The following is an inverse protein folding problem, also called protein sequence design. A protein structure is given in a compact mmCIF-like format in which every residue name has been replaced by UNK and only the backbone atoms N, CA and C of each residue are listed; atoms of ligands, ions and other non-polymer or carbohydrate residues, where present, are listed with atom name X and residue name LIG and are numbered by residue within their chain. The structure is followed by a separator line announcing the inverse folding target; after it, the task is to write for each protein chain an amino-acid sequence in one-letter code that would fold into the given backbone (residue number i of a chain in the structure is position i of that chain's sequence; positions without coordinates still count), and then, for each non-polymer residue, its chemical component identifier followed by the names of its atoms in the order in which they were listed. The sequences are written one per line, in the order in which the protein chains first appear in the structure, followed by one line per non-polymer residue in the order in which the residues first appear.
data_IF_008268578374
#
_entry.id   IF_008268578374
#
_cell.length_a   1.000
_cell.length_b   1.000
_cell.length_c   1.000
_cell.angle_alpha   90.00
_cell.angle_beta   90.00
_cell.angle_gamma   90.00
#
_symmetry.space_group_name_H-M   'P 1'
#
loop_
_entity.id
_entity.type
_entity.pdbx_description
1 polymer ?
#
# COMPACT_ATOMS: atom_id res chain seq x y z
N UNK A 1 7.15 51.59 43.19
CA UNK A 1 6.08 53.00 42.56
C UNK A 1 5.33 52.19 42.61
N UNK A 2 3.86 52.25 42.41
CA UNK A 2 2.89 52.22 42.00
C UNK A 2 2.26 50.73 41.45
N UNK A 3 1.12 50.17 41.56
CA UNK A 3 0.11 50.35 42.26
C UNK A 3 -0.96 49.26 42.44
N UNK A 4 -1.45 48.90 43.31
CA UNK A 4 -2.92 48.11 43.27
C UNK A 4 -4.05 47.76 43.04
N UNK A 5 -4.77 46.98 43.46
CA UNK A 5 -6.54 47.00 42.61
C UNK A 5 -6.92 46.48 41.64
N UNK A 6 -7.69 45.17 41.60
CA UNK A 6 -8.99 44.73 42.63
C UNK A 6 -9.41 43.50 41.97
N UNK A 7 -10.17 42.78 43.12
CA UNK A 7 -10.74 41.34 42.82
C UNK A 7 -12.10 41.48 41.31
N UNK A 8 -12.73 40.77 41.12
CA UNK A 8 -13.77 40.53 40.88
C UNK A 8 -14.14 39.01 40.60
N UNK A 9 -14.45 38.58 41.53
CA UNK A 9 -15.23 37.01 40.82
C UNK A 9 -16.77 37.49 40.15
N UNK A 10 -17.04 36.23 39.70
CA UNK A 10 -18.70 36.01 38.78
C UNK A 10 -18.89 34.92 38.73
N UNK A 11 -19.62 34.06 39.84
CA UNK A 11 -20.22 32.65 39.62
C UNK A 11 -21.88 33.14 39.30
N UNK A 12 -22.16 32.11 38.22
CA UNK A 12 -23.51 32.50 37.79
C UNK A 12 -23.90 30.61 37.88
N UNK A 13 -24.86 30.61 38.63
CA UNK A 13 -25.74 29.44 38.78
C UNK A 13 -26.98 30.23 38.34
N UNK A 14 -27.20 28.52 37.11
CA UNK A 14 -28.48 28.45 37.23
C UNK A 14 -29.50 27.26 36.90
N UNK A 15 -30.41 27.36 38.11
CA UNK A 15 -30.89 26.12 38.21
C UNK A 15 -32.41 26.42 38.74
N UNK A 16 -33.41 26.19 37.79
CA UNK A 16 -34.78 25.92 38.09
C UNK A 16 -35.33 24.63 36.77
N UNK A 17 -35.96 23.91 36.95
CA UNK A 17 -36.85 23.21 37.76
C UNK A 17 -38.13 23.17 36.87
N UNK A 18 -38.75 22.02 36.78
CA UNK A 18 -40.00 21.22 37.29
C UNK A 18 -40.71 21.40 35.93
N UNK A 19 -41.18 19.88 35.25
CA UNK A 19 -42.43 18.90 35.08
C UNK A 19 -41.88 17.68 34.44
N UNK A 20 -42.21 16.70 35.62
CA UNK A 20 -43.50 15.98 35.97
C UNK A 20 -44.11 15.27 35.57
N UNK A 21 -43.76 14.32 35.53
CA UNK A 21 -44.44 12.70 35.53
C UNK A 21 -44.43 11.50 36.42
N UNK A 22 -45.11 11.75 37.51
CA UNK A 22 -45.30 10.77 38.49
C UNK A 22 -45.97 9.74 37.88
N UNK A 23 -45.72 8.04 37.54
CA UNK A 23 -46.16 7.16 37.83
C UNK A 23 -45.94 6.36 38.98
N UNK A 24 -46.65 5.87 39.30
CA UNK A 24 -47.08 5.01 40.81
C UNK A 24 -46.02 4.12 41.07
N UNK A 25 -45.48 3.84 42.25
CA UNK A 25 -45.35 2.54 42.98
C UNK A 25 -46.54 2.11 43.31
N UNK A 26 -46.99 0.84 42.76
CA UNK A 26 -47.97 -0.23 42.97
C UNK A 26 -46.88 -1.41 44.07
N UNK A 27 -47.09 -1.29 45.19
CA UNK A 27 -46.95 -2.30 46.07
C UNK A 27 -47.31 -3.82 45.33
N UNK A 28 -46.19 -4.73 45.64
CA UNK A 28 -46.62 -6.11 45.76
C UNK A 28 -47.94 -6.71 45.93
N UNK A 29 -48.60 -7.56 45.35
CA UNK A 29 -49.43 -8.55 45.55
C UNK A 29 -49.59 -9.85 44.89
N UNK A 30 -48.64 -10.60 44.86
CA UNK A 30 -48.78 -11.89 44.57
C UNK A 30 -49.90 -12.20 43.00
N UNK A 31 -49.11 -12.94 42.13
CA UNK A 31 -48.83 -13.83 40.79
C UNK A 31 -47.66 -14.76 40.67
N UNK A 32 -47.63 -15.61 40.60
CA UNK A 32 -46.31 -16.29 40.24
C UNK A 32 -46.13 -16.74 38.52
N UNK A 33 -45.58 -15.56 38.13
CA UNK A 33 -44.36 -15.63 37.28
C UNK A 33 -44.09 -16.92 37.19
N UNK A 34 -43.98 -18.00 35.75
CA UNK A 34 -43.40 -18.93 36.02
C UNK A 34 -41.66 -18.29 35.38
N UNK A 35 -40.83 -18.22 36.23
CA UNK A 35 -39.54 -17.86 35.76
C UNK A 35 -39.27 -18.62 34.07
N UNK A 36 -39.73 -18.33 33.24
CA UNK A 36 -38.97 -18.95 31.91
C UNK A 36 -37.49 -18.63 31.56
N UNK A 37 -36.85 -19.45 31.86
CA UNK A 37 -35.71 -19.49 31.63
C UNK A 37 -35.38 -18.95 30.35
N UNK A 38 -34.25 -17.75 30.26
CA UNK A 38 -34.61 -16.69 29.07
C UNK A 38 -33.45 -17.65 28.13
N UNK A 39 -34.57 -18.45 27.42
CA UNK A 39 -34.07 -18.88 25.73
C UNK A 39 -32.85 -18.23 25.55
N UNK A 40 -31.51 -18.77 25.31
CA UNK A 40 -30.16 -18.87 24.69
C UNK A 40 -30.84 -18.28 23.54
N UNK A 41 -31.35 -16.87 23.76
CA UNK A 41 -30.98 -16.04 22.03
C UNK A 41 -29.99 -15.75 21.40
N UNK A 42 -29.34 -17.30 21.00
CA UNK A 42 -27.99 -17.42 20.10
C UNK A 42 -28.43 -15.43 19.18
N UNK A 43 -27.29 -14.77 19.69
CA UNK A 43 -27.54 -13.48 18.75
C UNK A 43 -26.16 -14.05 18.06
N UNK A 44 -27.12 -14.61 16.42
CA UNK A 44 -26.45 -14.51 15.24
C UNK A 44 -25.56 -13.19 15.50
N UNK A 45 -23.86 -13.85 15.49
CA UNK A 45 -22.70 -12.94 15.05
C UNK A 45 -22.93 -12.29 14.19
N UNK A 46 -23.26 -10.44 14.03
CA UNK A 46 -23.52 -9.48 13.26
C UNK A 46 -22.20 -9.83 12.03
N UNK A 47 -22.17 -10.99 11.52
CA UNK A 47 -20.65 -10.98 10.59
C UNK A 47 -20.66 -9.71 9.63
N UNK A 48 -20.02 -8.68 9.93
CA UNK A 48 -19.40 -7.88 9.43
C UNK A 48 -18.40 -8.11 8.09
N UNK A 49 -18.90 -8.13 6.93
CA UNK A 49 -18.32 -8.64 5.97
C UNK A 49 -17.18 -8.48 5.49
N UNK A 50 -16.02 -9.35 5.59
CA UNK A 50 -14.98 -9.09 5.62
C UNK A 50 -14.27 -7.82 4.62
N UNK A 51 -13.68 -6.74 4.78
CA UNK A 51 -13.25 -6.17 3.77
C UNK A 51 -12.60 -6.99 2.53
N UNK A 52 -13.10 -6.62 1.16
CA UNK A 52 -13.00 -6.91 0.39
C UNK A 52 -11.43 -6.80 -0.51
N UNK A 53 -10.69 -7.33 -0.56
CA UNK A 53 -9.02 -6.73 -0.89
C UNK A 53 -8.98 -7.46 -2.49
N UNK A 54 -8.10 -6.45 -2.50
CA UNK A 54 -6.96 -6.80 -4.13
C UNK A 54 -5.94 -7.39 -4.06
N UNK A 55 -5.42 -8.61 -4.29
CA UNK A 55 -4.22 -9.65 -3.92
C UNK A 55 -3.52 -8.97 -5.59
N UNK A 56 -2.56 -8.62 -5.16
CA UNK A 56 -1.22 -7.91 -5.47
C UNK A 56 -0.09 -8.79 -5.29
N UNK A 57 0.65 -9.45 -6.12
CA UNK A 57 2.25 -9.45 -6.47
C UNK A 57 2.95 -8.74 -6.26
N UNK A 58 4.12 -7.81 -5.54
CA UNK A 58 5.19 -7.22 -6.09
C UNK A 58 6.25 -8.13 -5.87
N UNK A 59 7.75 -8.30 -7.04
CA UNK A 59 8.63 -8.76 -6.93
C UNK A 59 9.34 -7.38 -6.96
N UNK A 60 10.53 -7.34 -6.29
CA UNK A 60 11.69 -6.93 -6.59
C UNK A 60 12.91 -8.08 -6.91
N UNK A 61 13.10 -8.00 -8.31
CA UNK A 61 14.94 -8.70 -8.82
C UNK A 61 16.23 -7.87 -8.92
N UNK A 62 16.67 -8.34 -8.18
CA UNK A 62 18.29 -7.90 -8.78
C UNK A 62 18.67 -8.22 -9.84
N UNK A 63 19.68 -7.72 -10.56
CA UNK A 63 20.35 -7.91 -11.36
C UNK A 63 22.57 -8.01 -11.45
N UNK A 64 22.97 -8.82 -10.82
CA UNK A 64 24.24 -9.01 -10.63
C UNK A 64 24.85 -7.86 -12.45
N UNK A 65 26.33 -7.06 -11.72
CA UNK A 65 26.82 -7.42 -13.45
C UNK A 65 27.17 -8.17 -14.21
N UNK A 66 27.15 -9.33 -13.58
CA UNK A 66 27.26 -10.83 -14.67
C UNK A 66 26.23 -11.07 -15.71
N UNK A 67 24.96 -10.57 -15.18
CA UNK A 67 23.26 -10.97 -15.51
C UNK A 67 22.46 -9.79 -16.24
N UNK A 68 23.24 -8.91 -17.01
CA UNK A 68 23.05 -7.84 -17.52
C UNK A 68 21.96 -8.38 -18.62
N UNK A 69 22.20 -9.38 -19.38
CA UNK A 69 20.99 -9.89 -20.29
C UNK A 69 19.75 -10.22 -20.13
N UNK A 70 19.71 -10.94 -18.98
CA UNK A 70 18.43 -11.26 -18.63
C UNK A 70 17.19 -9.91 -18.33
N UNK A 71 17.80 -9.03 -18.05
CA UNK A 71 16.91 -7.53 -17.60
C UNK A 71 16.75 -7.35 -19.13
N UNK A 72 17.81 -7.33 -20.17
CA UNK A 72 17.73 -6.85 -21.87
C UNK A 72 16.13 -8.09 -22.35
N UNK A 73 16.66 -9.60 -22.51
CA UNK A 73 15.88 -10.46 -21.95
C UNK A 73 14.31 -10.04 -21.82
N UNK A 74 14.13 -9.81 -20.67
CA UNK A 74 12.75 -9.21 -20.08
C UNK A 74 11.90 -8.28 -20.97
N UNK A 75 12.94 -6.94 -20.99
CA UNK A 75 12.30 -5.60 -21.71
C UNK A 75 12.10 -5.70 -23.25
N UNK A 76 12.72 -6.82 -24.05
CA UNK A 76 12.66 -7.38 -24.95
C UNK A 76 10.77 -7.31 -25.12
N UNK A 77 10.61 -8.03 -24.10
CA UNK A 77 9.07 -8.67 -24.03
C UNK A 77 8.13 -7.45 -23.17
N UNK A 78 8.75 -7.03 -23.06
CA UNK A 78 8.07 -5.64 -22.53
C UNK A 78 7.27 -4.70 -23.36
N UNK A 79 6.19 -4.71 -23.22
CA UNK A 79 5.23 -3.15 -24.39
C UNK A 79 5.21 -1.92 -23.47
N UNK A 80 6.48 -1.36 -23.49
CA UNK A 80 6.25 0.49 -23.51
C UNK A 80 5.32 1.03 -24.22
N UNK A 81 5.04 0.39 -24.96
CA UNK A 81 4.02 1.62 -26.00
C UNK A 81 2.55 1.79 -25.13
N UNK A 82 2.29 0.93 -24.23
CA UNK A 82 1.18 0.56 -23.40
C UNK A 82 1.21 2.37 -22.44
N UNK A 83 2.69 2.56 -22.99
CA UNK A 83 2.52 4.14 -21.94
C UNK A 83 2.50 5.37 -23.06
N UNK A 84 1.85 6.19 -22.96
CA UNK A 84 2.09 7.57 -23.73
C UNK A 84 3.23 7.78 -23.92
N UNK A 85 3.78 8.35 -25.09
CA UNK A 85 5.05 8.91 -25.71
C UNK A 85 5.54 9.94 -24.82
N UNK A 86 4.79 11.07 -24.29
CA UNK A 86 5.46 12.10 -23.15
C UNK A 86 5.60 11.56 -21.54
N UNK A 87 5.30 10.18 -21.62
CA UNK A 87 5.18 9.87 -20.09
C UNK A 87 6.62 9.15 -20.07
N UNK A 88 6.57 8.56 -20.96
CA UNK A 88 8.00 7.45 -21.26
C UNK A 88 9.00 8.52 -21.58
N UNK A 89 8.98 9.44 -22.35
CA UNK A 89 10.32 10.50 -22.49
C UNK A 89 10.28 11.15 -21.09
N UNK A 90 9.64 11.46 -20.20
CA UNK A 90 9.88 11.93 -18.71
C UNK A 90 10.07 10.79 -17.59
N UNK A 91 9.75 9.58 -17.91
CA UNK A 91 10.36 8.54 -17.15
C UNK A 91 12.05 8.25 -17.56
N UNK A 92 11.91 8.39 -18.56
CA UNK A 92 13.26 8.29 -19.45
C UNK A 92 14.13 9.23 -19.29
N UNK A 93 14.07 10.55 -19.29
CA UNK A 93 14.85 11.65 -18.84
C UNK A 93 15.07 11.60 -17.24
N UNK A 94 14.67 10.61 -16.46
CA UNK A 94 14.97 10.84 -15.14
C UNK A 94 15.00 9.17 -14.76
N UNK A 95 15.76 8.39 -15.35
CA UNK A 95 16.41 7.21 -15.53
C UNK A 95 15.54 6.04 -14.95
N UNK A 96 14.40 6.65 -15.14
CA UNK A 96 12.99 5.19 -15.39
C UNK A 96 12.82 4.60 -16.59
N UNK A 97 12.43 3.84 -16.57
CA UNK A 97 11.49 2.88 -17.96
C UNK A 97 10.39 2.20 -17.09
N UNK A 98 8.76 1.95 -17.92
CA UNK A 98 7.72 1.28 -17.03
C UNK A 98 7.45 0.21 -18.74
N UNK A 99 7.13 -0.61 -18.66
CA UNK A 99 6.61 -1.67 -19.51
C UNK A 99 5.52 -3.05 -19.35
N UNK A 100 4.53 -3.21 -20.05
CA UNK A 100 3.73 -4.15 -19.84
C UNK A 100 4.12 -5.45 -20.45
N UNK A 101 4.29 -6.45 -19.47
CA UNK A 101 4.29 -7.78 -20.24
C UNK A 101 3.29 -8.51 -20.34
N UNK A 102 2.43 -8.58 -21.54
CA UNK A 102 1.10 -9.08 -21.28
C UNK A 102 1.20 -10.52 -21.83
N UNK A 103 0.04 -11.80 -20.68
CA UNK A 103 0.62 -13.01 -20.76
C UNK A 103 1.84 -13.20 -19.94
N UNK A 104 1.62 -14.83 -19.95
CA UNK A 104 2.68 -15.65 -19.20
C UNK A 104 4.09 -15.31 -19.90
N UNK A 105 5.06 -14.82 -18.75
CA UNK A 105 6.36 -15.07 -19.06
C UNK A 105 7.30 -16.10 -19.60
N UNK A 106 7.99 -16.38 -20.05
CA UNK A 106 8.80 -17.41 -20.41
C UNK A 106 9.42 -17.90 -19.58
N UNK A 107 9.68 -19.43 -19.13
CA UNK A 107 9.87 -20.36 -17.73
C UNK A 107 10.95 -19.48 -17.54
N UNK A 108 11.85 -19.65 -17.82
CA UNK A 108 13.51 -19.40 -17.98
C UNK A 108 13.58 -17.87 -17.23
N UNK A 109 12.62 -16.80 -17.49
CA UNK A 109 12.60 -15.58 -17.37
C UNK A 109 11.66 -15.17 -16.18
N UNK A 110 10.41 -16.70 -15.72
CA UNK A 110 10.16 -16.65 -15.14
C UNK A 110 10.27 -17.40 -13.83
N UNK A 111 11.49 -18.48 -13.85
CA UNK A 111 12.46 -18.60 -12.91
C UNK A 111 13.14 -17.75 -12.40
N UNK A 112 13.38 -16.72 -12.91
CA UNK A 112 14.56 -15.58 -11.98
C UNK A 112 13.48 -14.30 -11.30
N UNK A 113 12.52 -14.37 -11.22
CA UNK A 113 11.25 -13.39 -11.15
C UNK A 113 11.09 -14.94 -9.29
N UNK A 114 11.46 -16.06 -9.48
CA UNK A 114 11.14 -16.51 -8.20
C UNK A 114 12.01 -16.66 -6.98
N UNK A 115 11.44 -16.26 -5.46
CA UNK A 115 12.44 -15.87 -4.65
C UNK A 115 13.13 -17.51 -4.48
N UNK A 116 14.39 -17.88 -4.36
CA UNK A 116 15.08 -18.96 -3.76
C UNK A 116 14.94 -19.30 -2.47
N UNK A 117 14.30 -20.52 -2.01
CA UNK A 117 13.89 -21.07 -0.85
C UNK A 117 13.88 -20.54 0.35
N UNK A 118 15.26 -19.62 0.62
CA UNK A 118 15.92 -18.88 1.75
C UNK A 118 15.12 -17.66 2.25
N UNK A 119 14.74 -16.92 1.38
CA UNK A 119 13.85 -15.27 1.82
C UNK A 119 13.00 -15.65 2.52
N UNK A 120 12.49 -15.69 3.60
CA UNK A 120 11.61 -15.20 4.74
C UNK A 120 10.72 -14.19 4.03
N UNK A 121 9.38 -13.81 4.39
CA UNK A 121 8.37 -13.55 3.89
C UNK A 121 8.32 -11.98 4.93
N UNK A 122 9.43 -11.63 4.90
CA UNK A 122 10.12 -10.37 5.66
C UNK A 122 9.17 -8.80 4.99
N UNK A 123 8.49 -8.54 6.12
CA UNK A 123 8.28 -6.96 5.30
C UNK A 123 9.15 -6.16 5.62
N UNK A 124 10.53 -6.44 5.97
CA UNK A 124 11.52 -5.52 6.35
C UNK A 124 12.86 -5.78 5.24
N UNK A 125 13.60 -4.83 4.76
CA UNK A 125 14.39 -5.05 4.38
C UNK A 125 15.45 -4.99 4.84
N UNK A 126 16.37 -6.02 4.79
CA UNK A 126 17.43 -6.34 5.48
C UNK A 126 18.70 -5.29 5.56
N UNK A 127 18.96 -5.08 6.86
CA UNK A 127 20.17 -3.70 7.06
C UNK A 127 21.67 -3.90 5.96
N UNK A 128 21.74 -4.96 6.07
CA UNK A 128 23.05 -5.04 5.50
C UNK A 128 22.77 -5.62 4.39
N UNK A 129 23.90 -4.65 2.70
CA UNK A 129 23.38 -5.45 1.60
C UNK A 129 23.63 -6.81 1.01
N UNK A 130 24.94 -7.38 1.82
CA UNK A 130 25.59 -8.28 1.53
C UNK A 130 24.40 -9.66 1.81
N UNK A 131 23.31 -9.22 2.56
CA UNK A 131 22.26 -10.50 2.76
C UNK A 131 21.02 -10.10 2.30
N UNK A 132 21.02 -9.06 1.44
CA UNK A 132 19.76 -9.10 0.82
C UNK A 132 19.67 -10.72 0.09
N UNK A 133 17.94 -10.92 -0.33
CA UNK A 133 18.06 -11.95 -1.38
C UNK A 133 17.87 -10.93 -2.42
N UNK A 134 18.41 -12.00 -3.84
CA UNK A 134 18.38 -11.19 -5.25
C UNK A 134 17.13 -11.62 -5.78
N UNK A 135 16.07 -11.91 -5.22
CA UNK A 135 14.89 -11.35 -5.51
C UNK A 135 14.06 -11.49 -4.25
N UNK A 136 13.14 -10.49 -4.04
CA UNK A 136 12.37 -10.73 -2.93
C UNK A 136 10.81 -10.19 -3.52
N UNK A 137 10.20 -11.06 -2.89
CA UNK A 137 8.59 -11.20 -3.23
C UNK A 137 7.55 -11.20 -1.88
N UNK A 138 6.42 -10.19 -2.32
CA UNK A 138 5.58 -9.84 -0.91
C UNK A 138 3.76 -10.13 -1.79
N UNK A 139 3.15 -10.35 -1.13
CA UNK A 139 2.05 -10.51 -1.75
C UNK A 139 0.84 -9.58 -0.75
N UNK A 140 0.39 -8.64 -1.45
CA UNK A 140 -0.38 -7.26 -0.74
C UNK A 140 -1.80 -7.64 -1.03
N UNK A 141 -2.22 -7.62 -0.13
CA UNK A 141 -3.77 -7.37 0.50
C UNK A 141 -4.44 -6.02 0.12
N UNK A 142 -4.82 -5.46 -0.93
CA UNK A 142 -5.03 -4.12 -0.95
C UNK A 142 -6.38 -3.23 -0.70
N UNK A 143 -6.81 -2.59 0.01
CA UNK A 143 -8.16 -1.85 0.00
C UNK A 143 -7.97 -1.21 -1.14
N UNK A 144 -9.35 -1.28 -2.33
CA UNK A 144 -9.53 -0.19 -3.46
C UNK A 144 -9.23 0.88 -2.86
N UNK A 145 -8.81 2.39 -3.53
CA UNK A 145 -8.74 3.33 -3.56
C UNK A 145 -7.21 3.65 -2.24
N UNK A 146 -7.24 2.85 -1.02
CA UNK A 146 -6.21 3.19 -0.57
C UNK A 146 -4.67 3.51 -0.57
N UNK A 147 -3.98 4.04 -0.15
CA UNK A 147 -2.51 4.54 -0.38
C UNK A 147 -1.95 3.13 0.75
N UNK A 148 -1.06 2.63 -0.23
CA UNK A 148 -0.09 1.29 0.09
C UNK A 148 1.16 2.33 -0.40
N UNK A 149 2.65 1.38 0.20
CA UNK A 149 3.80 1.54 0.20
C UNK A 149 4.49 0.73 -0.54
N UNK A 150 5.31 0.28 -1.50
CA UNK A 150 6.36 -0.34 -1.51
C UNK A 150 7.60 0.37 -1.66
N UNK A 151 8.66 0.21 -0.66
CA UNK A 151 9.50 0.09 -0.52
C UNK A 151 10.94 0.07 -1.42
N UNK A 152 11.27 1.15 -2.17
CA UNK A 152 12.46 0.69 -2.99
C UNK A 152 13.95 0.44 -2.32
N UNK A 153 13.99 1.59 -1.83
CA UNK A 153 15.12 1.75 -0.76
C UNK A 153 14.80 2.47 0.49
N UNK A 154 15.56 1.93 1.51
CA UNK A 154 15.29 2.53 3.04
C UNK A 154 16.73 2.77 3.55
N UNK A 155 16.80 3.80 4.72
CA UNK A 155 17.79 4.05 5.53
C UNK A 155 18.55 4.37 4.37
N UNK A 156 18.51 5.72 3.57
CA UNK A 156 19.55 6.46 3.12
C UNK A 156 19.58 7.68 4.05
N UNK A 157 21.35 7.86 4.15
CA UNK A 157 21.29 9.34 4.87
C UNK A 157 21.27 10.17 4.80
N UNK A 158 21.68 10.33 3.04
CA UNK A 158 21.84 11.20 2.25
C UNK A 158 21.54 11.14 0.77
N UNK A 159 20.35 11.29 0.50
CA UNK A 159 19.99 11.42 -0.94
C UNK A 159 19.83 12.64 -2.11
N UNK A 160 21.10 12.86 -2.89
CA UNK A 160 21.20 13.77 -4.07
C UNK A 160 20.05 12.75 -5.12
N UNK A 161 18.90 13.87 -5.18
CA UNK A 161 18.32 13.31 -6.59
C UNK A 161 18.41 14.57 -7.51
N UNK A 162 18.49 14.26 -8.75
CA UNK A 162 18.25 15.24 -9.72
C UNK A 162 17.35 14.58 -10.49
N UNK A 163 15.56 15.68 -10.58
CA UNK A 163 14.69 15.24 -11.40
C UNK A 163 14.75 16.33 -12.87
N UNK A 164 14.33 15.68 -13.53
CA UNK A 164 14.35 16.42 -14.95
C UNK A 164 12.79 16.65 -14.90
N UNK A 165 12.97 17.53 -15.18
CA UNK A 165 11.17 18.75 -15.07
C UNK A 165 11.21 19.52 -16.84
N UNK A 166 10.84 18.88 -17.85
CA UNK A 166 10.89 19.16 -18.98
C UNK A 166 12.24 19.44 -20.07
N UNK A 167 12.54 20.63 -19.69
CA UNK A 167 14.03 21.50 -20.04
C UNK A 167 14.85 22.07 -18.99
N UNK A 168 14.48 21.72 -17.58
CA UNK A 168 14.75 22.20 -16.30
C UNK A 168 15.28 20.42 -15.85
N UNK A 169 16.52 20.72 -14.83
CA UNK A 169 16.86 20.05 -14.19
C UNK A 169 17.08 20.74 -12.34
N UNK A 170 16.07 19.88 -12.06
CA UNK A 170 15.92 20.36 -10.33
C UNK A 170 17.07 19.09 -9.40
N UNK A 171 18.02 19.54 -8.47
CA UNK A 171 18.76 18.79 -7.44
C UNK A 171 18.35 19.29 -6.33
N UNK A 172 17.99 18.12 -5.66
CA UNK A 172 17.46 18.29 -4.31
C UNK A 172 18.21 17.24 -3.62
N UNK A 173 18.60 17.98 -1.89
CA UNK A 173 18.88 16.97 -1.14
C UNK A 173 18.47 16.72 0.10
N UNK A 174 17.99 15.28 0.04
CA UNK A 174 17.02 14.44 1.33
C UNK A 174 17.80 14.02 2.33
N UNK A 175 17.81 14.25 3.32
CA UNK A 175 18.62 13.42 4.15
C UNK A 175 17.48 12.29 5.05
N UNK A 176 17.96 11.45 5.75
CA UNK A 176 17.33 10.17 6.39
C UNK A 176 16.53 9.90 5.31
N UNK A 177 16.70 9.60 4.32
CA UNK A 177 15.87 9.18 3.05
C UNK A 177 15.61 7.98 2.85
N UNK A 178 14.20 7.61 2.50
CA UNK A 178 13.34 6.42 2.05
C UNK A 178 12.69 6.52 0.59
N UNK A 179 12.90 5.74 0.06
CA UNK A 179 12.23 5.99 -1.45
C UNK A 179 11.44 4.73 -1.04
N UNK A 180 9.92 5.59 -1.90
CA UNK A 180 9.02 4.07 -2.22
C UNK A 180 8.57 4.42 -3.23
N UNK A 181 7.37 3.24 -3.72
CA UNK A 181 5.99 4.12 -4.54
C UNK A 181 5.31 3.86 -3.74
N UNK A 182 4.48 4.94 -3.73
CA UNK A 182 2.90 5.46 -3.47
C UNK A 182 1.94 4.80 -4.18
N UNK A 183 1.02 3.46 -3.75
CA UNK A 183 0.69 2.73 -4.80
C UNK A 183 -0.90 2.75 -4.35
N UNK A 184 -1.83 2.72 -5.68
CA UNK A 184 -3.28 2.98 -5.42
C UNK A 184 -3.97 2.16 -6.24
N UNK A 185 -4.72 1.24 -5.83
CA UNK A 185 -4.87 0.25 -6.74
C UNK A 185 -7.15 0.46 -7.04
N UNK A 186 -7.28 0.22 -8.08
CA UNK A 186 -8.53 -0.41 -7.99
C UNK A 186 -9.53 -1.44 -9.01
N UNK A 187 -10.48 -2.21 -8.35
CA UNK A 187 -10.89 -3.27 -9.67
C UNK A 187 -11.47 -2.53 -11.13
N UNK A 188 -10.94 -2.79 -12.20
CA UNK A 188 -11.29 -2.74 -13.11
C UNK A 188 -12.59 -3.65 -13.49
N UNK A 189 -14.03 -3.42 -14.57
CA UNK A 189 -14.92 -4.10 -14.84
C UNK A 189 -15.04 -5.66 -15.62
N UNK A 190 -13.58 -5.62 -16.04
CA UNK A 190 -13.41 -6.35 -16.55
C UNK A 190 -12.33 -7.71 -16.06
N UNK A 191 -12.56 -7.27 -14.64
CA UNK A 191 -11.74 -8.15 -14.37
C UNK A 191 -9.88 -7.44 -14.41
N UNK A 192 -9.71 -6.86 -14.56
CA UNK A 192 -8.36 -6.37 -14.64
C UNK A 192 -8.18 -4.86 -13.33
N UNK A 193 -6.44 -5.31 -13.40
CA UNK A 193 -6.47 -4.01 -11.86
C UNK A 193 -5.90 -2.79 -12.86
N UNK A 194 -6.45 -1.41 -12.09
CA UNK A 194 -6.22 -0.45 -12.61
C UNK A 194 -5.08 -0.17 -11.11
N UNK A 195 -4.10 0.86 -11.40
CA UNK A 195 -2.97 0.92 -11.06
C UNK A 195 -2.12 2.54 -10.73
N UNK A 196 -1.95 3.38 -9.65
CA UNK A 196 -1.27 4.41 -9.50
C UNK A 196 -0.21 4.33 -9.24
N UNK A 197 0.82 4.40 -9.62
CA UNK A 197 2.07 4.35 -8.65
C UNK A 197 3.18 5.57 -9.23
N UNK A 198 3.17 6.36 -7.79
CA UNK A 198 3.70 7.84 -7.44
C UNK A 198 5.14 7.88 -6.71
N UNK A 199 6.60 7.73 -7.69
CA UNK A 199 7.39 7.53 -6.75
C UNK A 199 7.78 8.97 -5.93
N UNK A 200 8.29 8.37 -4.36
CA UNK A 200 7.96 9.40 -2.95
C UNK A 200 9.51 9.15 -2.54
N UNK A 201 9.74 10.33 -2.24
CA UNK A 201 10.61 10.38 -1.31
C UNK A 201 10.45 10.77 0.44
N UNK A 202 10.51 10.06 1.09
CA UNK A 202 10.45 9.81 2.85
C UNK A 202 11.32 11.13 3.03
N UNK A 203 11.60 11.88 3.58
CA UNK A 203 13.12 12.34 4.06
C UNK A 203 12.30 13.11 5.43
N UNK A 204 13.69 13.69 6.08
CA UNK A 204 14.08 14.35 7.41
C UNK A 204 13.31 13.87 8.73
N UNK A 205 13.16 13.72 10.25
CA UNK A 205 13.21 13.27 10.96
C UNK A 205 11.57 13.01 11.16
N UNK A 206 11.23 12.16 12.20
CA UNK A 206 9.81 11.70 12.38
C UNK A 206 8.81 13.06 13.12
N UNK A 207 8.13 13.24 12.04
CA UNK A 207 7.18 14.57 12.85
C UNK A 207 6.10 13.98 13.38
N UNK A 208 5.00 14.73 14.42
CA UNK A 208 3.52 14.66 14.69
C UNK A 208 3.14 15.51 13.94
N UNK A 209 2.11 15.31 13.01
CA UNK A 209 0.98 16.02 12.41
C UNK A 209 -0.36 15.70 12.85
N UNK A 210 -1.39 16.82 13.02
CA UNK A 210 -2.62 16.75 12.93
C UNK A 210 -2.97 16.86 12.20
N UNK A 211 -3.62 15.69 11.10
CA UNK A 211 -4.37 15.61 9.77
C UNK A 211 -5.92 15.38 9.96
N UNK A 212 -6.87 16.30 9.62
CA UNK A 212 -8.20 16.72 9.51
C UNK A 212 -8.74 15.52 8.19
N UNK A 213 -9.56 14.50 8.50
CA UNK A 213 -10.10 13.66 8.10
C UNK A 213 -11.50 13.52 8.52
N UNK A 214 -12.63 14.02 7.25
CA UNK A 214 -14.01 13.44 7.92
C UNK A 214 -14.15 14.52 8.52
N UNK A 215 -14.03 15.66 9.72
CA UNK A 215 -14.15 16.71 11.14
C UNK A 215 -13.54 15.88 12.46
N UNK A 216 -12.91 14.44 12.27
CA UNK A 216 -11.68 14.15 13.09
C UNK A 216 -10.45 14.34 12.91
N UNK A 217 -9.84 15.03 14.41
CA UNK A 217 -7.98 15.25 13.90
C UNK A 217 -7.47 13.75 14.52
N UNK A 218 -6.93 13.25 13.30
CA UNK A 218 -6.06 11.87 13.92
C UNK A 218 -4.42 12.81 13.80
N UNK A 219 -3.54 12.10 15.03
CA UNK A 219 -2.36 12.29 14.97
C UNK A 219 -1.82 11.65 13.82
N UNK A 220 -0.88 11.62 13.03
CA UNK A 220 0.02 10.76 12.12
C UNK A 220 1.11 11.38 12.49
N UNK A 221 1.72 9.94 13.04
CA UNK A 221 3.48 10.09 12.91
C UNK A 221 4.09 9.54 11.98
N UNK A 222 4.96 10.22 11.22
CA UNK A 222 5.21 10.64 9.67
C UNK A 222 6.77 11.35 9.45
N UNK A 223 7.64 10.75 8.98
CA UNK A 223 8.44 11.83 7.94
C UNK A 223 7.80 12.75 6.85
N UNK A 224 8.71 13.85 6.46
CA UNK A 224 8.41 14.41 5.18
C UNK A 224 8.11 13.93 3.85
N UNK A 225 6.98 13.50 3.06
CA UNK A 225 6.80 13.21 2.08
C UNK A 225 6.84 14.20 0.59
N UNK A 226 7.80 13.74 0.16
CA UNK A 226 8.31 14.39 -1.62
C UNK A 226 7.48 13.43 -2.49
N UNK A 227 6.51 13.86 -3.01
CA UNK A 227 5.71 12.84 -4.30
C UNK A 227 6.49 13.46 -5.52
N UNK A 228 6.94 12.88 -6.79
CA UNK A 228 7.57 13.04 -7.78
C UNK A 228 6.05 12.53 -8.88
N UNK A 229 5.11 13.75 -8.82
CA UNK A 229 3.81 13.68 -9.16
C UNK A 229 3.76 13.43 -10.85
N UNK A 230 4.95 13.60 -11.74
CA UNK A 230 5.15 14.17 -13.18
C UNK A 230 5.58 13.28 -13.77
N UNK A 231 6.67 11.58 -12.46
CA UNK A 231 6.50 10.62 -12.90
C UNK A 231 5.43 9.41 -12.82
N UNK A 232 4.00 10.01 -12.49
CA UNK A 232 3.03 9.22 -12.05
C UNK A 232 2.86 7.89 -12.98
N UNK A 233 2.57 6.87 -12.65
CA UNK A 233 2.48 5.93 -13.86
C UNK A 233 1.23 5.39 -13.31
N UNK A 234 0.28 5.49 -14.26
CA UNK A 234 -1.09 4.66 -14.38
C UNK A 234 -0.90 3.53 -15.02
N UNK A 235 -1.82 2.46 -15.15
CA UNK A 235 -1.51 0.88 -15.77
C UNK A 235 -2.60 0.48 -15.15
N UNK A 236 -3.25 -0.10 -16.88
CA UNK A 236 -4.73 -0.77 -16.11
C UNK A 236 -3.69 -2.58 -16.54
N UNK A 237 -3.77 -3.55 -15.77
CA UNK A 237 -2.67 -4.91 -15.95
C UNK A 237 -3.82 -5.63 -15.90
N UNK A 238 -3.63 -6.48 -16.92
CA UNK A 238 -4.83 -7.52 -17.46
C UNK A 238 -4.34 -8.57 -16.39
N UNK A 239 -5.12 -10.07 -16.48
CA UNK A 239 -4.92 -11.15 -15.35
C UNK A 239 -3.77 -11.68 -16.50
N UNK A 240 -3.38 -12.06 -15.54
CA UNK A 240 -1.51 -13.07 -16.31
C UNK A 240 -0.52 -12.10 -16.56
N UNK A 241 -0.89 -10.68 -16.89
CA UNK A 241 0.29 -9.60 -17.31
C UNK A 241 0.75 -9.18 -16.11
N UNK A 242 2.35 -8.53 -16.23
CA UNK A 242 3.07 -8.09 -15.37
C UNK A 242 3.40 -6.36 -15.87
N UNK A 243 2.65 -5.78 -15.00
CA UNK A 243 4.01 -4.54 -15.04
C UNK A 243 5.18 -4.20 -14.79
N UNK A 244 6.13 -4.14 -15.37
CA UNK A 244 7.54 -3.82 -15.16
C UNK A 244 8.26 -2.49 -14.36
N UNK A 245 8.76 -2.18 -13.77
CA UNK A 245 9.20 -1.10 -13.93
C UNK A 245 11.26 -1.23 -13.88
N UNK A 246 11.86 -0.39 -14.37
CA UNK A 246 13.36 -0.13 -13.75
C UNK A 246 14.05 1.19 -13.89
N UNK A 247 15.43 0.56 -13.99
CA UNK A 247 16.09 1.50 -14.57
C UNK A 247 16.51 2.27 -16.15
N UNK A 248 16.58 3.34 -16.48
CA UNK A 248 16.99 3.37 -17.93
C UNK A 248 17.67 4.48 -18.32
N UNK A 249 18.98 4.03 -18.88
CA UNK A 249 19.95 4.76 -18.93
C UNK A 249 21.35 4.35 -18.07
N UNK A 250 22.76 5.19 -18.17
CA UNK A 250 23.10 4.90 -16.97
C UNK A 250 23.15 5.74 -15.99
N UNK A 251 24.07 5.23 -14.63
CA UNK A 251 24.16 5.47 -13.39
C UNK A 251 24.75 7.38 -13.45
N UNK A 252 23.44 8.04 -12.66
CA UNK A 252 23.44 9.70 -13.46
C UNK A 252 23.09 10.28 -11.47
N UNK A 253 22.80 9.89 -10.83
CA UNK A 253 22.06 10.48 -9.22
C UNK A 253 20.33 10.47 -10.22
N UNK A 254 20.09 9.83 -11.14
CA UNK A 254 18.72 10.31 -11.42
C UNK A 254 17.76 9.93 -10.02
N UNK A 255 16.48 9.78 -10.31
CA UNK A 255 14.98 8.99 -9.92
C UNK A 255 15.69 7.94 -10.24
N UNK A 256 16.11 7.34 -11.22
CA UNK A 256 16.24 5.98 -11.52
C UNK A 256 16.78 5.50 -10.99
N UNK A 257 18.41 5.77 -10.24
CA UNK A 257 19.12 5.26 -9.74
C UNK A 257 18.81 5.66 -7.82
N UNK A 258 17.97 5.99 -7.81
CA UNK A 258 17.26 6.59 -5.87
C UNK A 258 16.78 5.00 -5.35
N UNK A 259 16.20 4.49 -6.60
CA UNK A 259 14.75 3.71 -6.67
C UNK A 259 15.04 2.50 -6.71
N UNK A 260 16.17 2.20 -7.94
CA UNK A 260 16.82 0.75 -8.54
C UNK A 260 18.26 1.00 -8.68
N UNK A 261 19.01 1.99 -8.14
CA UNK A 261 20.20 1.59 -8.71
C UNK A 261 21.23 0.80 -7.69
N UNK A 262 22.40 0.75 -7.85
CA UNK A 262 23.57 -0.03 -6.86
C UNK A 262 23.64 1.28 -6.07
N UNK A 263 23.53 1.03 -4.71
CA UNK A 263 24.20 1.68 -3.76
C UNK A 263 25.80 0.94 -3.87
N UNK A 264 26.93 1.94 -3.66
CA UNK A 264 27.98 1.65 -3.22
C UNK A 264 27.82 0.14 -1.85
N UNK A 265 27.11 -0.13 -1.26
CA UNK A 265 26.96 -1.26 -0.42
C UNK A 265 26.30 -2.46 -1.10
N UNK A 266 25.07 -2.11 -2.36
CA UNK A 266 24.27 -2.79 -2.92
C UNK A 266 25.05 -2.76 -4.48
N UNK A 267 25.44 -4.17 -4.78
CA UNK A 267 26.03 -4.78 -6.12
C UNK A 267 24.94 -4.92 -6.75
N UNK A 268 24.77 -4.55 -7.97
CA UNK A 268 23.28 -4.62 -9.03
C UNK A 268 22.51 -3.89 -9.15
N UNK A 269 21.70 -3.90 -10.02
CA UNK A 269 20.66 -3.22 -10.42
C UNK A 269 19.42 -3.95 -10.07
N UNK A 270 18.11 -3.25 -9.93
CA UNK A 270 17.24 -3.57 -9.49
C UNK A 270 15.82 -3.95 -10.10
N UNK A 271 14.76 -4.38 -10.49
CA UNK A 271 13.48 -4.37 -11.27
C UNK A 271 12.23 -4.51 -9.91
N UNK A 272 11.50 -3.53 -10.56
CA UNK A 272 9.74 -4.24 -9.82
C UNK A 272 8.93 -4.68 -10.58
N UNK A 273 8.38 -6.05 -10.43
CA UNK A 273 7.58 -6.34 -10.94
C UNK A 273 6.28 -6.48 -10.26
N UNK A 274 5.30 -6.03 -11.09
CA UNK A 274 3.99 -6.21 -9.96
C UNK A 274 3.01 -6.55 -11.11
N UNK A 275 2.02 -7.84 -10.61
CA UNK A 275 0.79 -8.41 -11.01
C UNK A 275 -0.08 -8.89 -10.06
N UNK A 276 -1.75 -8.70 -10.93
CA UNK A 276 -2.57 -9.22 -10.15
C UNK A 276 -2.83 -11.04 -9.94
N UNK A 277 -2.37 -11.13 -8.29
CA UNK A 277 -2.71 -12.50 -7.94
C UNK A 277 -4.27 -12.90 -7.70
N UNK A 278 -4.24 -14.00 -8.44
CA UNK A 278 -6.22 -14.42 -8.73
C UNK A 278 -6.90 -13.40 -9.41
N UNK A 279 -7.85 -13.84 -9.48
CA UNK A 279 -8.74 -13.10 -10.17
C UNK A 279 -9.73 -11.86 -9.73
N UNK A 280 -9.18 -10.50 -9.72
CA UNK A 280 -9.93 -9.50 -9.18
C UNK A 280 -11.00 -9.65 -9.31
N UNK A 281 -12.61 -10.03 -8.52
CA UNK A 281 -13.46 -9.60 -8.97
C UNK A 281 -13.97 -7.98 -8.45
N UNK A 282 -14.28 -7.22 -9.08
CA UNK A 282 -15.00 -5.99 -8.68
C UNK A 282 -16.17 -6.31 -7.57
N UNK A 283 -15.21 -5.44 -6.05
CA UNK A 283 -16.37 -5.47 -5.04
C UNK A 283 -18.12 -5.27 -5.24
N UNK A 284 -18.09 -4.98 -6.38
CA UNK A 284 -19.24 -4.32 -6.33
C UNK A 284 -20.56 -5.82 -7.09
N UNK A 285 -19.52 -6.39 -7.63
CA UNK A 285 -20.57 -7.93 -8.35
C UNK A 285 -19.50 -8.98 -7.58
N UNK A 286 -19.36 -9.26 -6.32
CA UNK A 286 -18.88 -10.40 -5.49
C UNK A 286 -19.61 -11.45 -4.90
N UNK A 287 -20.03 -12.26 -5.50
CA UNK A 287 -21.07 -12.72 -4.41
C UNK A 287 -20.71 -13.14 -3.41
N UNK A 288 -21.30 -12.88 -2.07
CA UNK A 288 -20.96 -13.55 -0.74
C UNK A 288 -21.02 -14.47 -1.01
N UNK A 289 -19.46 -15.54 -1.14
CA UNK A 289 -20.39 -17.09 -1.06
C UNK A 289 -20.10 -17.29 0.70
N UNK A 290 -21.33 -17.57 1.31
CA UNK A 290 -21.26 -18.12 2.21
C UNK A 290 -20.66 -19.56 2.53
N UNK A 291 -20.06 -19.49 3.47
CA UNK A 291 -18.89 -20.97 3.68
C UNK A 291 -20.21 -21.81 4.14
N UNK A 292 -20.50 -22.25 2.84
CA UNK A 292 -21.53 -24.04 3.14
C UNK A 292 -20.14 -24.83 4.50
N UNK A 293 -20.93 -24.81 5.28
CA UNK A 293 -20.18 -25.63 6.03
C UNK A 293 -20.02 -27.10 5.90
N UNK A 294 -19.15 -28.21 6.14
CA UNK A 294 -18.67 -29.36 5.88
C UNK A 294 -20.00 -30.40 5.71
N UNK A 295 -19.55 -30.94 4.37
CA UNK A 295 -20.34 -32.05 4.02
C UNK A 295 -20.32 -32.94 5.32
N UNK A 296 -21.62 -33.34 5.34
CA UNK A 296 -21.48 -34.63 5.96
C UNK A 296 -21.15 -36.01 6.05
N UNK A 297 -20.84 -36.82 6.41
CA UNK A 297 -20.19 -38.31 6.27
C UNK A 297 -20.71 -38.67 5.43
N UNK A 298 -20.60 -39.84 4.60
CA UNK A 298 -21.29 -40.82 3.49
C UNK A 298 -21.71 -41.64 4.84
N UNK A 299 -22.93 -42.34 5.15
CA UNK A 299 -23.58 -43.27 5.76
C UNK A 299 -22.78 -44.69 4.29
N UNK A 300 -22.05 -45.28 5.12
CA UNK A 300 -22.09 -46.27 4.41
C UNK A 300 -23.03 -47.63 4.99
N UNK A 301 -24.06 -47.97 3.97
CA UNK A 301 -24.62 -48.84 4.25
C UNK A 301 -24.93 -50.25 3.03
N UNK A 302 -24.22 -50.94 3.31
CA UNK A 302 -24.66 -52.60 2.48
C UNK A 302 -23.05 -52.95 2.05
#
# INVERSE_FOLDING_TARGET
MRRASSKVACAAACACALAGCRFALVADNGWPWPQSEPAEATRAAVHKPAPKTLPLEVVFARTDDHDAGWQDELWDLADEQAFDHALRRRLAANGLRAGLVTGPLPPALAARLEPQAAATEADELPAAAADRPAVTRRFLKLLPGRDNEIVAAAGIDELILFEHDGSEVRGDTYRDATAYFALKTWPAADGRVRIELVPTVKHGPLERAWVGEEGAFRLETGQQRQPLERLAIAAVIPQGSTLLLGPAGDASSTVGDAFFGADSARRGRRLLAIRPDGRPTDPLFAADVADTGPSPPASAAN
#
